data_IF_648817940954
#
_entry.id   IF_648817940954
#
_cell.length_a   1.000
_cell.length_b   1.000
_cell.length_c   1.000
_cell.angle_alpha   90.00
_cell.angle_beta   90.00
_cell.angle_gamma   90.00
#
_symmetry.space_group_name_H-M   'P 1'
#
loop_
_entity.id
_entity.type
_entity.pdbx_description
1 polymer ?
#
# COMPACT_ATOMS: atom_id res chain seq x y z
N UNK A 1 5.70 -9.91 20.89
CA UNK A 1 6.52 -9.13 20.42
C UNK A 1 6.08 -8.07 20.02
N UNK A 2 6.71 -6.69 21.14
CA UNK A 2 6.56 -5.78 20.39
C UNK A 2 7.48 -5.04 18.85
N UNK A 3 7.14 -5.48 17.48
CA UNK A 3 7.67 -5.08 16.94
C UNK A 3 8.26 -3.29 17.01
N UNK A 4 9.43 -3.03 17.33
CA UNK A 4 10.07 -1.84 17.21
C UNK A 4 9.75 -1.30 16.51
N UNK A 5 8.88 0.30 16.48
CA UNK A 5 8.72 1.02 15.47
C UNK A 5 9.89 1.23 14.76
N UNK A 6 9.81 1.16 13.63
CA UNK A 6 11.15 1.70 12.53
C UNK A 6 10.92 2.75 12.77
N UNK A 7 11.93 2.88 12.64
CA UNK A 7 12.21 5.20 12.47
C UNK A 7 13.64 5.52 11.54
N UNK A 8 12.79 5.78 10.73
CA UNK A 8 14.13 6.67 9.55
C UNK A 8 14.48 8.15 10.50
N UNK A 9 15.81 8.16 9.58
CA UNK A 9 16.44 9.80 10.23
C UNK A 9 15.85 10.37 9.07
N UNK A 10 15.52 11.73 9.63
CA UNK A 10 14.99 12.59 8.75
C UNK A 10 16.17 13.88 8.48
N UNK A 11 16.50 14.65 7.59
CA UNK A 11 16.18 14.22 5.78
C UNK A 11 16.36 12.87 5.50
N UNK A 12 15.36 12.00 5.12
CA UNK A 12 15.18 10.69 4.46
C UNK A 12 15.71 11.10 2.90
N UNK A 13 16.73 10.17 2.27
CA UNK A 13 17.05 10.80 0.74
C UNK A 13 17.62 9.22 0.23
N UNK A 14 16.81 8.90 -1.03
CA UNK A 14 17.01 7.59 -1.23
C UNK A 14 16.96 7.27 -3.15
N UNK A 15 18.06 6.59 -3.12
CA UNK A 15 17.91 6.08 -4.75
C UNK A 15 17.44 4.97 -5.27
N UNK A 16 16.38 5.78 -6.08
CA UNK A 16 16.18 4.35 -6.45
C UNK A 16 16.53 3.38 -7.38
N UNK A 17 16.18 2.15 -6.72
CA UNK A 17 17.37 1.02 -7.72
C UNK A 17 17.29 0.89 -8.93
N UNK A 18 16.15 1.11 -9.75
CA UNK A 18 14.93 0.76 -11.33
C UNK A 18 14.48 2.34 -11.38
N UNK A 19 14.40 2.63 -12.64
CA UNK A 19 13.31 3.90 -12.97
C UNK A 19 12.30 3.50 -12.08
N UNK A 20 11.54 4.96 -11.61
CA UNK A 20 10.18 4.87 -11.93
C UNK A 20 9.25 4.46 -12.91
N UNK A 21 7.95 3.86 -12.66
CA UNK A 21 7.50 3.26 -13.75
C UNK A 21 5.89 2.99 -13.76
N UNK A 22 5.09 3.50 -14.47
CA UNK A 22 3.90 3.02 -14.22
C UNK A 22 3.71 1.97 -13.48
N UNK A 23 2.26 2.31 -12.67
CA UNK A 23 2.05 0.93 -11.97
C UNK A 23 2.70 0.94 -10.40
N UNK A 24 3.98 1.38 -10.62
CA UNK A 24 4.64 1.33 -9.45
C UNK A 24 3.64 2.18 -8.23
N UNK A 25 4.20 2.38 -6.81
CA UNK A 25 3.77 3.13 -5.69
C UNK A 25 4.63 3.47 -4.87
N UNK A 26 5.05 4.54 -4.41
CA UNK A 26 5.97 4.99 -3.35
C UNK A 26 4.75 5.26 -1.87
N UNK A 27 4.95 4.58 -1.10
CA UNK A 27 4.60 4.55 0.39
C UNK A 27 5.62 5.09 1.53
N UNK A 28 4.91 6.34 1.90
CA UNK A 28 5.32 6.97 2.88
C UNK A 28 4.28 7.20 4.14
N UNK A 29 4.78 6.37 5.03
CA UNK A 29 4.07 6.55 6.27
C UNK A 29 5.23 7.21 7.32
N UNK A 30 3.93 8.08 8.71
CA UNK A 30 4.84 8.70 9.65
C UNK A 30 3.94 9.08 10.84
N UNK A 31 4.63 9.71 11.20
CA UNK A 31 3.24 10.32 12.63
C UNK A 31 4.26 12.00 12.33
N UNK A 32 3.44 13.02 13.05
CA UNK A 32 3.63 14.67 13.74
C UNK A 32 3.59 14.57 14.92
N UNK A 33 3.43 15.75 14.95
CA UNK A 33 3.16 16.63 16.83
C UNK A 33 2.97 17.87 16.53
N UNK A 34 2.19 18.25 17.32
CA UNK A 34 1.23 19.48 17.65
C UNK A 34 1.76 20.69 16.95
N UNK A 35 3.34 20.82 17.11
CA UNK A 35 4.19 21.87 17.26
C UNK A 35 4.57 21.62 15.22
N UNK A 36 4.31 20.95 14.27
CA UNK A 36 4.50 20.77 13.03
C UNK A 36 3.97 21.48 12.13
N UNK A 37 4.75 22.12 11.42
CA UNK A 37 4.50 22.82 11.16
C UNK A 37 4.04 22.84 9.20
N UNK A 38 5.38 21.72 8.59
CA UNK A 38 5.09 21.36 7.41
C UNK A 38 6.55 20.56 7.17
N UNK A 39 6.10 19.17 6.36
CA UNK A 39 7.09 18.37 5.79
C UNK A 39 6.71 17.89 4.29
N UNK A 40 7.67 17.63 3.70
CA UNK A 40 8.04 17.36 2.57
C UNK A 40 8.27 16.36 1.78
N UNK A 41 7.77 15.50 0.86
CA UNK A 41 7.87 14.39 0.13
C UNK A 41 8.50 15.00 -1.61
N UNK A 42 9.08 14.42 -2.19
CA UNK A 42 9.93 15.24 -2.88
C UNK A 42 10.71 13.78 -4.29
N UNK A 43 10.05 13.83 -5.66
CA UNK A 43 10.28 12.61 -6.62
C UNK A 43 11.58 14.08 -7.14
N UNK A 44 13.07 13.16 -7.18
CA UNK A 44 13.93 13.94 -7.80
C UNK A 44 14.58 13.40 -9.06
N UNK A 45 15.12 14.39 -9.70
CA UNK A 45 16.16 14.13 -10.84
C UNK A 45 17.63 14.45 -10.33
N UNK A 46 18.30 13.18 -11.13
CA UNK A 46 19.82 13.01 -10.73
C UNK A 46 19.82 12.93 -9.06
N UNK A 47 19.81 13.27 -8.34
CA UNK A 47 20.16 13.87 -6.77
C UNK A 47 19.23 14.04 -5.45
N UNK A 48 19.16 13.34 -4.50
CA UNK A 48 18.10 13.68 -3.94
C UNK A 48 18.20 15.04 -2.99
N UNK A 49 18.44 16.14 -3.77
CA UNK A 49 18.33 17.95 -2.90
C UNK A 49 18.20 18.50 -4.05
N UNK A 50 17.96 19.81 -3.31
CA UNK A 50 17.66 21.26 -4.07
C UNK A 50 18.44 21.67 -4.39
N UNK A 51 19.48 20.68 -5.09
CA UNK A 51 21.04 21.50 -6.18
C UNK A 51 20.97 22.17 -7.39
N UNK A 52 19.33 22.58 -7.72
CA UNK A 52 19.23 22.78 -8.72
C UNK A 52 18.37 21.87 -10.01
N UNK A 53 19.10 20.88 -9.59
CA UNK A 53 17.82 19.69 -10.21
C UNK A 53 16.60 19.67 -10.23
N UNK A 54 16.41 18.85 -11.53
CA UNK A 54 14.63 19.19 -11.94
C UNK A 54 13.96 18.32 -10.76
N UNK A 55 12.70 18.58 -10.34
CA UNK A 55 11.59 18.04 -9.16
C UNK A 55 10.37 17.86 -9.74
N UNK A 56 10.35 16.51 -10.75
CA UNK A 56 8.95 15.59 -11.17
C UNK A 56 7.84 16.29 -10.04
N UNK A 57 7.81 15.85 -9.26
CA UNK A 57 7.18 16.13 -8.30
C UNK A 57 7.25 16.48 -6.70
N UNK A 58 7.23 18.03 -6.48
CA UNK A 58 6.99 18.02 -4.78
C UNK A 58 5.94 18.03 -4.21
N UNK A 59 5.54 18.04 -2.90
CA UNK A 59 4.31 17.47 -2.14
C UNK A 59 4.94 18.30 -0.45
N UNK A 60 4.37 19.66 -0.94
CA UNK A 60 4.31 20.10 0.96
C UNK A 60 2.92 20.00 1.39
N UNK A 61 3.07 19.03 2.36
CA UNK A 61 1.91 19.03 3.64
C UNK A 61 2.19 20.21 4.58
N UNK A 62 1.46 21.18 4.64
CA UNK A 62 1.72 22.76 5.66
C UNK A 62 0.09 22.82 6.39
N UNK A 63 0.82 22.38 7.43
CA UNK A 63 -0.18 22.76 8.85
C UNK A 63 -0.67 23.69 9.19
N UNK A 64 0.62 24.61 8.75
CA UNK A 64 0.33 26.29 9.36
C UNK A 64 -0.92 26.59 7.93
N UNK A 65 -0.73 26.44 6.98
CA UNK A 65 -1.94 27.06 5.88
C UNK A 65 -2.99 26.30 6.01
N UNK A 66 -3.05 25.07 6.52
CA UNK A 66 -3.97 23.80 6.44
C UNK A 66 -4.27 23.03 4.80
N UNK A 67 -2.46 23.61 3.74
CA UNK A 67 -2.86 23.27 2.99
C UNK A 67 -2.13 21.75 2.46
N UNK A 68 -2.20 20.65 1.65
CA UNK A 68 -1.56 20.20 0.95
C UNK A 68 -1.13 20.89 -0.37
N UNK A 69 0.06 21.49 -0.78
CA UNK A 69 0.77 22.06 -2.23
C UNK A 69 1.68 21.19 -2.90
N UNK A 70 1.41 20.75 -4.30
CA UNK A 70 1.81 20.13 -5.33
C UNK A 70 2.24 21.08 -6.37
N UNK A 71 3.83 20.89 -7.38
CA UNK A 71 4.56 21.51 -7.65
C UNK A 71 5.26 20.82 -8.23
N UNK A 72 5.69 21.38 -9.55
CA UNK A 72 7.24 20.93 -10.13
C UNK A 72 8.28 21.83 -10.28
N UNK A 73 9.73 21.69 -10.04
CA UNK A 73 10.42 22.44 -10.19
C UNK A 73 11.60 21.87 -11.57
N UNK A 74 11.63 22.97 -12.35
CA UNK A 74 12.11 22.56 -13.82
C UNK A 74 13.40 24.05 -14.18
N UNK A 75 14.51 23.58 -14.79
CA UNK A 75 15.22 24.65 -15.50
C UNK A 75 15.41 26.14 -14.72
N UNK A 76 15.68 25.35 -13.27
CA UNK A 76 15.89 26.92 -12.06
C UNK A 76 14.59 27.23 -11.21
N UNK A 77 13.29 27.25 -12.05
CA UNK A 77 12.25 27.72 -11.47
C UNK A 77 10.81 26.71 -10.45
N UNK A 78 10.08 27.10 -10.07
CA UNK A 78 8.85 26.49 -9.56
C UNK A 78 7.66 27.21 -10.65
N UNK A 79 6.79 25.74 -10.76
CA UNK A 79 5.64 26.11 -11.92
C UNK A 79 4.63 26.72 -10.64
N UNK A 80 3.59 26.48 -11.37
CA UNK A 80 2.16 26.83 -10.82
C UNK A 80 1.97 25.47 -9.89
N UNK A 81 1.55 25.90 -8.02
CA UNK A 81 1.56 25.26 -6.97
C UNK A 81 -0.24 24.80 -7.31
N UNK A 82 -0.63 23.82 -7.39
CA UNK A 82 -1.90 23.08 -7.10
C UNK A 82 -2.07 22.94 -5.93
N UNK A 83 -3.35 23.41 -5.24
CA UNK A 83 -3.43 23.29 -3.55
C UNK A 83 -4.83 22.76 -3.60
N UNK A 84 -4.64 21.63 -2.29
CA UNK A 84 -6.14 21.19 -1.45
C UNK A 84 -6.14 21.01 -0.21
N UNK A 85 -7.25 20.90 0.68
CA UNK A 85 -7.31 21.22 2.03
C UNK A 85 -6.49 19.91 2.31
N UNK A 86 -5.89 20.28 3.21
CA UNK A 86 -5.02 19.26 4.24
C UNK A 86 -5.92 18.50 4.91
N UNK A 87 -6.06 17.03 4.70
CA UNK A 87 -6.83 16.33 5.63
C UNK A 87 -6.37 15.71 6.96
N UNK A 88 -4.82 15.56 7.15
CA UNK A 88 -3.85 15.24 7.93
C UNK A 88 -4.51 16.06 8.87
N UNK A 89 -3.62 15.55 10.43
CA UNK A 89 -4.17 16.59 11.52
C UNK A 89 -2.66 16.54 12.65
N UNK A 90 -2.34 17.58 12.81
CA UNK A 90 -1.17 17.81 13.76
C UNK A 90 -1.36 16.72 15.15
N UNK A 91 -0.07 16.23 14.92
CA UNK A 91 -0.22 15.27 16.18
C UNK A 91 -0.41 13.34 15.94
N UNK A 92 -0.86 13.45 14.75
CA UNK A 92 -1.65 12.51 14.24
C UNK A 92 -0.58 11.21 13.44
N UNK A 93 -0.57 10.49 13.08
CA UNK A 93 -0.24 9.44 12.49
C UNK A 93 -0.52 9.70 10.58
N UNK A 94 0.22 9.52 9.78
CA UNK A 94 -0.52 9.60 8.11
C UNK A 94 -0.16 8.30 7.23
N UNK A 95 -0.79 8.14 6.07
CA UNK A 95 -0.50 6.98 5.04
C UNK A 95 -0.61 7.90 3.91
N UNK A 96 0.92 8.78 3.50
CA UNK A 96 1.05 9.26 1.87
C UNK A 96 1.21 7.82 0.73
N UNK A 97 0.47 8.17 -0.61
CA UNK A 97 0.66 6.92 -1.33
C UNK A 97 1.03 8.29 -2.56
N UNK A 98 1.87 7.60 -3.60
CA UNK A 98 2.18 8.61 -4.72
C UNK A 98 2.25 6.99 -5.54
N UNK A 99 1.13 6.67 -6.73
CA UNK A 99 1.04 6.20 -7.61
C UNK A 99 1.66 6.69 -9.17
N UNK A 100 2.63 6.11 -10.14
CA UNK A 100 2.81 6.50 -10.92
C UNK A 100 1.74 5.90 -12.53
N UNK A 101 1.21 6.80 -13.02
CA UNK A 101 0.44 6.22 -14.22
C UNK A 101 1.32 6.62 -15.78
N UNK A 102 0.70 6.49 -16.60
CA UNK A 102 1.63 7.13 -17.78
C UNK A 102 0.99 8.23 -17.90
N UNK A 103 0.54 9.19 -17.82
CA UNK A 103 -0.46 10.62 -17.75
C UNK A 103 0.06 10.99 -16.46
N UNK A 104 0.01 10.51 -15.23
CA UNK A 104 -0.42 11.20 -13.88
C UNK A 104 0.40 10.73 -12.74
N UNK A 105 0.47 11.59 -11.50
CA UNK A 105 0.88 10.85 -10.29
C UNK A 105 -0.87 10.97 -9.67
N UNK A 106 -1.29 9.88 -8.90
CA UNK A 106 -2.72 9.42 -8.48
C UNK A 106 -1.79 9.83 -6.52
N UNK A 107 -2.37 10.09 -6.26
CA UNK A 107 -1.86 10.64 -4.69
C UNK A 107 -3.35 10.15 -3.81
N UNK A 108 -2.59 9.74 -2.79
CA UNK A 108 -3.61 9.27 -1.74
C UNK A 108 -3.42 9.63 -0.11
N UNK A 109 -4.15 10.13 0.51
CA UNK A 109 -3.94 10.10 1.65
C UNK A 109 -4.81 9.30 2.84
N UNK A 110 -4.19 8.57 3.53
CA UNK A 110 -4.73 7.63 4.80
C UNK A 110 -5.68 6.73 3.85
N UNK A 111 -5.45 6.12 2.58
CA UNK A 111 -5.07 5.04 1.94
C UNK A 111 -7.03 5.81 1.16
N UNK A 112 -7.39 7.00 0.42
CA UNK A 112 -8.37 7.64 0.40
C UNK A 112 -7.60 8.37 -0.90
N UNK A 113 -8.62 8.23 -2.42
CA UNK A 113 -7.75 9.20 -3.40
C UNK A 113 -7.94 10.68 -2.77
N UNK A 114 -6.91 11.76 -2.97
CA UNK A 114 -6.27 12.62 -3.00
C UNK A 114 -7.02 13.72 -4.03
N UNK A 115 -5.42 13.43 -4.61
CA UNK A 115 -5.21 14.73 -5.74
C UNK A 115 -4.78 13.90 -7.39
N UNK A 116 -5.04 13.75 -8.18
CA UNK A 116 -4.37 13.18 -9.41
C UNK A 116 -3.24 14.46 -9.72
N UNK A 117 -2.13 14.43 -10.63
CA UNK A 117 -1.50 15.44 -10.85
C UNK A 117 -0.58 14.73 -12.27
N UNK A 118 -0.93 15.64 -13.05
CA UNK A 118 -0.27 15.66 -14.78
C UNK A 118 1.05 15.40 -14.07
N UNK A 119 2.19 15.04 -15.39
CA UNK A 119 2.73 15.27 -15.47
C UNK A 119 3.99 15.74 -16.43
N UNK A 120 4.12 16.80 -15.50
CA UNK A 120 4.71 18.47 -16.06
C UNK A 120 5.95 18.14 -16.65
N UNK A 121 7.10 16.86 -15.97
CA UNK A 121 8.45 16.42 -16.39
C UNK A 121 8.30 15.07 -16.95
N UNK A 122 9.04 14.28 -17.53
CA UNK A 122 9.08 12.92 -17.59
C UNK A 122 9.77 12.56 -16.65
N UNK A 123 8.14 11.03 -16.28
CA UNK A 123 8.57 10.22 -15.34
C UNK A 123 9.62 9.60 -15.43
N UNK A 124 9.83 9.29 -16.11
CA UNK A 124 11.86 8.17 -16.27
C UNK A 124 12.94 9.49 -16.04
N UNK A 125 12.72 10.88 -15.60
CA UNK A 125 13.31 11.75 -14.99
C UNK A 125 14.00 11.25 -13.79
N UNK A 126 12.93 10.51 -12.88
CA UNK A 126 13.33 10.37 -11.41
C UNK A 126 14.13 9.03 -11.32
N UNK A 127 15.16 9.73 -10.24
CA UNK A 127 16.13 8.78 -9.90
C UNK A 127 16.29 8.71 -8.47
N UNK A 128 15.62 9.52 -7.88
CA UNK A 128 15.81 9.73 -6.29
C UNK A 128 14.05 10.21 -5.73
N UNK A 129 14.26 9.98 -4.43
CA UNK A 129 13.54 10.76 -3.41
C UNK A 129 13.52 11.17 -2.23
N UNK A 130 13.39 11.87 -1.75
CA UNK A 130 13.22 12.75 -0.74
C UNK A 130 12.05 12.86 0.71
N UNK A 131 12.19 12.88 1.78
CA UNK A 131 11.15 13.18 2.94
C UNK A 131 11.99 13.69 3.69
N UNK A 132 11.08 15.19 3.92
CA UNK A 132 11.89 15.99 5.10
C UNK A 132 10.63 17.22 5.67
N UNK A 133 11.98 17.51 6.68
CA UNK A 133 10.21 18.45 7.73
C UNK A 133 10.09 17.80 8.96
N UNK A 134 8.76 18.53 9.34
CA UNK A 134 8.50 18.12 10.73
C UNK A 134 7.51 16.69 10.90
N UNK A 135 8.54 15.63 10.76
CA UNK A 135 8.00 14.19 10.66
C UNK A 135 8.75 13.22 11.75
N UNK A 136 7.91 11.85 12.02
CA UNK A 136 8.84 10.93 12.34
C UNK A 136 8.49 10.03 11.24
N UNK A 137 9.47 9.85 10.48
CA UNK A 137 9.17 8.74 9.63
C UNK A 137 9.51 7.36 9.91
N UNK A 138 7.83 6.71 9.71
CA UNK A 138 7.99 5.78 10.24
C UNK A 138 8.36 4.05 9.43
N UNK A 139 7.33 4.39 8.01
CA UNK A 139 7.68 3.36 6.94
C UNK A 139 8.33 3.85 5.43
N UNK A 140 8.85 3.61 4.84
CA UNK A 140 9.03 3.73 3.36
C UNK A 140 9.10 2.76 2.55
N UNK A 141 8.36 2.45 1.67
CA UNK A 141 8.34 1.27 0.51
C UNK A 141 8.00 1.97 -0.58
N UNK A 142 8.91 1.43 -1.81
CA UNK A 142 8.47 1.41 -3.15
C UNK A 142 8.59 0.32 -4.30
N UNK A 143 7.80 0.26 -5.11
CA UNK A 143 7.68 -0.96 -5.92
C UNK A 143 6.23 -0.97 -6.43
N UNK A 144 5.71 -2.72 -6.48
CA UNK A 144 4.25 -2.98 -7.17
C UNK A 144 4.54 -2.72 -8.95
N UNK A 145 3.25 -2.93 -9.38
CA UNK A 145 2.98 -2.64 -10.88
C UNK A 145 1.23 -2.57 -10.80
N UNK A 146 1.17 -2.54 -12.57
CA UNK A 146 -0.16 -3.35 -12.32
C UNK A 146 -0.08 -4.45 -12.59
N UNK A 147 -0.98 -5.57 -12.02
CA UNK A 147 -1.37 -6.46 -11.56
C UNK A 147 -2.65 -6.87 -12.08
N UNK A 148 -2.87 -7.91 -12.95
CA UNK A 148 -4.14 -8.02 -13.63
C UNK A 148 -5.33 -8.57 -12.53
N UNK A 149 -5.88 -8.11 -12.74
CA UNK A 149 -7.41 -9.32 -12.06
C UNK A 149 -8.09 -9.37 -12.87
N UNK A 150 -8.48 -10.99 -12.89
CA UNK A 150 -7.66 -12.13 -11.78
C UNK A 150 -6.59 -12.17 -11.85
N UNK A 151 -5.95 -12.57 -10.99
CA UNK A 151 -4.84 -12.18 -10.72
C UNK A 151 -4.22 -14.18 -10.11
N UNK A 152 -3.47 -14.61 -10.78
CA UNK A 152 -3.09 -15.76 -10.34
C UNK A 152 -1.25 -16.17 -9.96
N UNK A 153 -0.66 -16.43 -9.32
CA UNK A 153 0.45 -16.95 -9.65
C UNK A 153 1.42 -17.58 -8.67
N UNK A 154 2.07 -18.33 -8.82
CA UNK A 154 2.95 -19.55 -8.43
C UNK A 154 3.45 -18.39 -6.80
N UNK A 155 3.89 -19.12 -5.77
CA UNK A 155 4.71 -18.20 -4.65
C UNK A 155 6.24 -19.44 -5.56
N UNK A 156 7.05 -18.80 -5.23
CA UNK A 156 8.03 -19.46 -6.37
C UNK A 156 9.32 -20.16 -4.86
N UNK A 157 9.10 -19.59 -3.55
CA UNK A 157 9.93 -20.16 -2.86
C UNK A 157 8.87 -20.74 -1.76
N UNK A 158 7.24 -20.93 -1.97
CA UNK A 158 5.95 -21.21 -1.21
C UNK A 158 6.38 -20.32 -0.25
N UNK A 159 4.91 -20.41 0.46
CA UNK A 159 4.66 -19.36 1.80
C UNK A 159 4.45 -20.20 3.05
N UNK A 160 6.13 -20.32 3.30
CA UNK A 160 5.98 -21.44 4.43
C UNK A 160 5.74 -20.52 5.95
N UNK A 161 5.72 -21.55 7.14
CA UNK A 161 5.41 -20.86 8.40
C UNK A 161 6.36 -20.02 8.86
N UNK A 162 5.83 -18.90 9.35
CA UNK A 162 6.89 -17.74 10.05
C UNK A 162 6.73 -16.48 8.84
N UNK A 163 6.30 -16.97 7.71
CA UNK A 163 6.52 -16.05 6.15
C UNK A 163 5.07 -14.81 6.45
N UNK A 164 5.69 -13.66 5.99
CA UNK A 164 4.17 -12.80 5.89
C UNK A 164 3.73 -12.85 4.31
N UNK A 165 2.40 -12.74 4.32
CA UNK A 165 2.22 -11.91 2.57
C UNK A 165 1.73 -10.56 2.75
N UNK A 166 1.71 -9.52 2.31
CA UNK A 166 1.44 -8.43 1.91
C UNK A 166 0.94 -8.05 0.56
N UNK A 167 -0.17 -7.76 1.02
CA UNK A 167 -1.14 -7.10 -0.17
C UNK A 167 -1.53 -5.82 -0.10
N UNK A 168 -1.32 -4.93 -1.21
CA UNK A 168 -2.18 -3.68 -1.02
C UNK A 168 -2.89 -3.72 -2.43
N UNK A 169 -4.07 -3.11 -1.91
CA UNK A 169 -4.99 -3.22 -3.18
C UNK A 169 -6.36 -2.28 -2.56
N UNK A 170 -7.47 -1.66 -3.34
CA UNK A 170 -8.61 -0.92 -3.68
C UNK A 170 -9.66 -1.80 -4.09
N UNK A 171 -10.42 -1.92 -2.65
CA UNK A 171 -12.09 -2.09 -3.28
C UNK A 171 -12.80 -1.95 -4.49
N UNK A 172 -13.25 -1.63 -5.55
CA UNK A 172 -13.53 -1.16 -6.59
C UNK A 172 -15.03 -0.49 -5.64
N UNK A 173 -15.33 1.04 -6.36
CA UNK A 173 -16.04 2.07 -5.82
C UNK A 173 -17.44 1.45 -5.20
N UNK A 174 -17.97 0.53 -6.12
CA UNK A 174 -19.29 -0.30 -6.49
C UNK A 174 -19.02 -1.79 -6.35
N UNK A 175 -17.86 -2.24 -5.94
CA UNK A 175 -17.53 -3.87 -5.20
C UNK A 175 -18.86 -4.59 -4.25
N UNK A 176 -18.85 -5.33 -5.18
CA UNK A 176 -20.04 -6.55 -4.17
C UNK A 176 -19.17 -7.47 -3.77
N UNK A 177 -18.22 -8.13 -3.72
CA UNK A 177 -17.23 -9.14 -3.20
C UNK A 177 -15.67 -9.15 -4.03
N UNK A 178 -15.07 -9.19 -3.51
CA UNK A 178 -13.87 -10.06 -3.97
C UNK A 178 -13.22 -10.88 -2.98
N UNK A 179 -11.92 -11.58 -3.81
CA UNK A 179 -11.24 -12.92 -2.89
C UNK A 179 -10.28 -13.32 -2.98
N UNK A 180 -9.10 -13.70 -1.74
CA UNK A 180 -8.13 -14.06 -2.13
C UNK A 180 -7.84 -15.49 -1.56
N UNK A 181 -7.15 -16.22 -2.87
CA UNK A 181 -6.78 -17.95 -2.35
C UNK A 181 -5.63 -17.66 -1.94
N UNK A 182 -4.83 -19.13 -0.83
CA UNK A 182 -3.72 -19.38 -0.69
C UNK A 182 -4.20 -20.53 -1.20
N UNK A 183 -3.32 -21.25 -2.19
CA UNK A 183 -3.22 -22.47 -2.87
C UNK A 183 -2.34 -23.48 -2.37
N UNK A 184 -2.61 -24.50 -2.07
CA UNK A 184 -2.06 -25.67 -2.11
C UNK A 184 -1.54 -26.54 -3.67
N UNK A 185 -0.41 -26.85 -3.20
CA UNK A 185 0.36 -27.22 -4.70
C UNK A 185 -0.61 -28.30 -5.62
N UNK A 186 -1.51 -29.03 -4.50
CA UNK A 186 -2.45 -29.67 -5.49
C UNK A 186 -3.33 -29.13 -6.02
N UNK A 187 -4.10 -27.82 -5.84
CA UNK A 187 -4.89 -27.04 -6.01
C UNK A 187 -6.33 -26.49 -5.23
N UNK A 188 -6.08 -27.37 -4.01
CA UNK A 188 -7.01 -27.48 -2.78
C UNK A 188 -6.49 -25.37 -2.41
N UNK A 189 -7.84 -24.90 -1.88
CA UNK A 189 -7.32 -23.98 -1.11
C UNK A 189 -7.32 -23.62 0.41
N UNK A 190 -6.13 -23.74 0.81
CA UNK A 190 -5.63 -23.47 2.17
C UNK A 190 -6.65 -22.11 2.92
N UNK A 191 -6.35 -21.29 2.25
CA UNK A 191 -7.45 -20.08 3.14
C UNK A 191 -7.92 -19.24 1.60
N UNK A 192 -9.13 -19.14 1.88
CA UNK A 192 -10.05 -18.30 0.96
C UNK A 192 -10.64 -17.03 1.96
N UNK A 193 -10.03 -16.12 1.83
CA UNK A 193 -10.97 -14.85 2.62
C UNK A 193 -11.73 -14.35 1.39
N UNK A 194 -12.84 -14.14 1.40
CA UNK A 194 -13.77 -13.60 1.12
C UNK A 194 -14.86 -12.24 1.47
N UNK A 195 -13.78 -10.93 1.41
CA UNK A 195 -14.88 -9.98 1.76
C UNK A 195 -15.68 -10.07 0.81
N UNK A 196 -17.57 -9.80 1.55
CA UNK A 196 -18.78 -9.78 0.47
C UNK A 196 -19.50 -8.30 1.64
N UNK A 197 -19.60 -7.33 0.61
CA UNK A 197 -19.72 -5.90 0.72
C UNK A 197 -21.68 -6.20 1.40
N UNK A 198 -22.57 -6.53 0.03
CA UNK A 198 -23.64 -6.98 -0.03
C UNK A 198 -23.83 -8.36 1.58
N UNK A 199 -22.79 -8.40 1.75
CA UNK A 199 -23.49 -9.50 3.03
C UNK A 199 -22.71 -9.05 4.32
N UNK A 200 -22.03 -7.84 4.14
CA UNK A 200 -21.51 -7.09 5.79
C UNK A 200 -20.32 -7.99 6.34
N UNK A 201 -19.93 -8.79 5.42
CA UNK A 201 -19.06 -10.01 5.82
C UNK A 201 -17.68 -10.28 5.28
N UNK A 202 -17.03 -10.94 6.11
CA UNK A 202 -15.69 -11.40 5.36
C UNK A 202 -15.29 -12.71 5.97
N UNK A 203 -15.96 -13.58 4.68
CA UNK A 203 -15.97 -15.22 4.65
C UNK A 203 -14.83 -15.79 4.61
N UNK A 204 -14.41 -16.59 5.61
CA UNK A 204 -13.22 -17.63 5.83
C UNK A 204 -13.29 -19.13 5.32
N UNK A 205 -13.15 -19.61 4.49
CA UNK A 205 -13.13 -21.51 4.27
C UNK A 205 -11.85 -22.08 3.80
N UNK A 206 -11.93 -23.27 3.74
CA UNK A 206 -10.82 -23.79 2.93
C UNK A 206 -12.06 -24.86 1.57
N UNK A 207 -11.23 -25.01 0.91
CA UNK A 207 -11.49 -26.15 -0.63
C UNK A 207 -10.83 -27.24 -0.38
N UNK A 208 -11.43 -28.49 0.06
CA UNK A 208 -10.17 -29.90 -0.42
C UNK A 208 -10.82 -30.31 -0.61
N UNK A 209 -10.26 -31.44 -2.09
CA UNK A 209 -11.18 -31.87 -3.08
C UNK A 209 -11.96 -32.12 -3.29
N UNK A 210 -12.33 -31.01 -4.11
CA UNK A 210 -13.67 -30.04 -4.53
C UNK A 210 -14.02 -29.52 -3.64
N UNK A 211 -14.80 -30.06 -2.21
CA UNK A 211 -15.68 -29.52 -1.70
C UNK A 211 -15.17 -28.23 -0.07
N UNK A 212 -16.06 -27.64 -0.11
CA UNK A 212 -16.04 -26.19 0.82
C UNK A 212 -16.37 -26.72 2.04
N UNK A 213 -15.07 -26.02 3.47
CA UNK A 213 -15.41 -26.79 4.49
C UNK A 213 -16.75 -26.15 4.90
N UNK A 214 -16.51 -25.62 6.44
CA UNK A 214 -17.23 -24.83 7.65
C UNK A 214 -17.27 -23.29 7.15
N UNK A 215 -17.71 -22.17 6.78
CA UNK A 215 -17.55 -20.94 6.69
C UNK A 215 -17.42 -20.52 7.71
N UNK A 216 -16.34 -19.39 8.59
CA UNK A 216 -15.79 -18.93 9.94
C UNK A 216 -16.61 -17.28 9.22
N UNK A 217 -17.27 -16.18 9.32
CA UNK A 217 -17.75 -15.12 9.31
C UNK A 217 -17.45 -13.58 10.60
N UNK A 218 -17.19 -14.43 11.55
CA UNK A 218 -17.17 -13.40 12.59
C UNK A 218 -16.04 -12.59 12.45
N UNK A 219 -16.77 -11.14 12.87
CA UNK A 219 -16.04 -9.88 12.88
C UNK A 219 -16.96 -8.73 12.22
N UNK A 220 -16.33 -7.44 12.34
CA UNK A 220 -16.88 -6.11 11.13
C UNK A 220 -15.85 -6.51 10.37
N UNK A 221 -16.74 -6.15 9.19
CA UNK A 221 -16.28 -5.95 7.95
C UNK A 221 -14.93 -4.74 8.20
N UNK A 222 -13.59 -5.15 7.58
CA UNK A 222 -12.62 -3.44 8.02
C UNK A 222 -12.51 -3.33 6.57
N UNK A 223 -13.18 -3.63 5.70
CA UNK A 223 -12.51 -3.33 4.40
C UNK A 223 -14.17 -1.77 4.02
N UNK A 224 -13.71 -1.19 3.58
CA UNK A 224 -14.03 0.51 2.94
C UNK A 224 -14.02 0.14 1.49
N UNK A 225 -15.48 0.65 0.45
CA UNK A 225 -15.53 0.58 -1.20
C UNK A 225 -14.85 1.81 -1.21
N UNK A 226 -13.75 1.34 -2.58
CA UNK A 226 -13.04 2.85 -3.10
C UNK A 226 -12.00 3.12 -2.10
N UNK A 227 -11.39 3.09 -0.70
CA UNK A 227 -10.80 3.17 0.10
C UNK A 227 -9.34 1.85 0.26
N UNK A 228 -8.27 2.07 0.14
CA UNK A 228 -7.11 1.14 -0.18
C UNK A 228 -7.08 0.68 0.81
N UNK A 229 -6.55 -0.76 0.98
CA UNK A 229 -6.42 -1.23 2.45
C UNK A 229 -4.78 -1.91 2.73
N UNK A 230 -4.17 -2.61 3.23
CA UNK A 230 -2.90 -2.94 3.25
C UNK A 230 -3.34 -4.77 4.24
N UNK A 231 -3.16 -5.91 3.56
CA UNK A 231 -3.14 -7.00 4.15
C UNK A 231 -2.06 -7.70 4.54
N UNK A 232 -1.97 -7.98 5.55
CA UNK A 232 -0.93 -8.92 6.01
C UNK A 232 -1.64 -10.27 6.74
N UNK A 233 -0.99 -11.29 6.01
CA UNK A 233 -1.08 -12.84 6.04
C UNK A 233 0.08 -13.03 6.97
N UNK A 234 -0.11 -13.27 8.15
CA UNK A 234 1.08 -13.94 8.35
C UNK A 234 0.73 -15.82 8.91
N UNK A 235 1.70 -16.53 8.09
CA UNK A 235 1.44 -17.94 8.34
C UNK A 235 2.26 -18.30 9.51
N UNK A 236 0.93 -18.61 10.79
CA UNK A 236 2.02 -19.28 11.94
C UNK A 236 1.83 -20.74 11.62
N UNK A 237 2.02 -21.39 13.20
CA UNK A 237 2.28 -22.60 12.99
C UNK A 237 1.15 -23.13 13.30
N UNK A 238 0.14 -22.25 13.66
CA UNK A 238 -1.28 -23.30 14.00
C UNK A 238 -2.63 -22.73 13.01
N UNK A 239 -1.97 -21.59 12.68
CA UNK A 239 -2.91 -20.46 12.47
C UNK A 239 -2.45 -19.77 11.36
N UNK A 240 -3.40 -19.31 10.55
CA UNK A 240 -2.64 -17.73 9.42
C UNK A 240 -3.59 -16.54 10.61
N UNK A 241 -2.47 -15.84 10.76
CA UNK A 241 -2.99 -14.49 11.69
C UNK A 241 -3.45 -13.44 10.23
N UNK A 242 -4.47 -12.31 10.43
CA UNK A 242 -4.96 -12.01 9.33
C UNK A 242 -5.37 -10.60 9.91
N UNK A 243 -4.38 -9.45 9.29
CA UNK A 243 -4.59 -8.01 9.72
C UNK A 243 -4.48 -7.13 8.67
N UNK A 244 -5.28 -6.06 8.90
CA UNK A 244 -6.22 -5.39 8.19
C UNK A 244 -5.44 -3.98 8.39
N UNK A 245 -4.88 -3.14 7.65
CA UNK A 245 -4.09 -1.62 8.18
C UNK A 245 -3.78 -2.04 9.31
N UNK A 246 -2.87 -2.63 9.72
CA UNK A 246 -1.94 -3.10 11.27
C UNK A 246 -2.61 -3.67 12.16
N UNK A 247 -4.03 -3.52 11.92
CA UNK A 247 -4.63 -4.57 13.44
C UNK A 247 -5.14 -5.76 13.08
N UNK A 248 -5.11 -6.36 13.88
CA UNK A 248 -5.56 -8.07 13.90
C UNK A 248 -7.07 -8.03 13.55
N UNK A 249 -7.80 -8.82 12.27
CA UNK A 249 -8.96 -8.59 11.77
C UNK A 249 -9.53 -10.34 12.43
N UNK A 250 -8.70 -10.91 12.47
CA UNK A 250 -8.81 -12.39 12.46
C UNK A 250 -7.92 -13.61 12.59
N UNK A 251 -8.09 -14.87 13.40
CA UNK A 251 -7.53 -15.95 13.04
C UNK A 251 -8.16 -17.06 12.28
N UNK A 252 -7.52 -17.72 11.34
CA UNK A 252 -7.75 -18.70 10.45
C UNK A 252 -7.14 -19.99 10.80
N UNK A 253 -7.40 -21.19 11.71
CA UNK A 253 -6.87 -21.91 12.10
C UNK A 253 -6.74 -23.40 11.00
N UNK A 254 -5.37 -23.84 10.72
CA UNK A 254 -5.03 -24.69 9.65
C UNK A 254 -5.89 -25.58 9.62
N UNK A 255 -6.45 -25.71 8.31
CA UNK A 255 -7.57 -27.23 7.94
C UNK A 255 -6.44 -27.96 7.08
N UNK A 256 -5.42 -27.78 7.01
CA UNK A 256 -4.34 -28.57 5.88
C UNK A 256 -3.03 -28.44 6.12
N UNK A 257 -2.01 -29.07 5.56
CA UNK A 257 -0.58 -28.59 5.93
C UNK A 257 -0.49 -27.19 5.83
N UNK A 258 0.46 -26.17 7.04
CA UNK A 258 1.28 -25.37 6.32
C UNK A 258 2.55 -24.78 6.06
N UNK A 259 2.61 -25.83 5.33
CA UNK A 259 4.06 -26.15 4.90
C UNK A 259 3.70 -25.94 3.51
N UNK A 260 2.56 -26.41 2.53
CA UNK A 260 2.46 -26.65 1.29
C UNK A 260 1.34 -25.68 -0.19
N UNK A 261 1.98 -24.28 1.16
CA UNK A 261 1.51 -23.32 0.42
C UNK A 261 1.73 -23.06 -0.80
N UNK A 262 1.33 -22.56 -1.90
CA UNK A 262 2.55 -22.70 -3.45
C UNK A 262 1.85 -21.53 -3.98
N UNK A 263 0.71 -21.07 -4.45
CA UNK A 263 0.11 -20.59 -5.34
C UNK A 263 -1.07 -19.48 -4.54
N UNK A 264 -0.87 -18.08 -5.01
CA UNK A 264 -2.04 -17.20 -4.89
C UNK A 264 -2.80 -16.81 -5.80
N UNK A 265 -4.49 -16.97 -5.92
CA UNK A 265 -5.28 -16.56 -6.88
C UNK A 265 -6.05 -14.96 -5.68
N UNK A 266 -6.16 -13.72 -6.51
CA UNK A 266 -6.80 -12.85 -6.50
C UNK A 266 -7.73 -12.49 -7.65
N UNK A 267 -9.46 -12.30 -6.98
CA UNK A 267 -10.14 -12.13 -8.22
C UNK A 267 -11.54 -11.12 -7.34
N UNK A 268 -12.51 -10.92 -8.51
CA UNK A 268 -13.71 -10.37 -8.20
C UNK A 268 -13.39 -8.18 -8.11
N UNK A 269 -13.97 -7.72 -7.45
CA UNK A 269 -13.98 -6.37 -7.57
C UNK A 269 -13.60 -5.53 -6.85
N UNK A 270 -11.87 -6.00 -6.92
CA UNK A 270 -10.66 -5.44 -6.79
C UNK A 270 -9.46 -5.05 -7.45
N UNK A 271 -8.86 -3.72 -7.06
CA UNK A 271 -7.70 -3.26 -7.90
C UNK A 271 -6.53 -3.43 -6.99
N UNK A 272 -5.49 -4.17 -7.69
CA UNK A 272 -4.46 -4.34 -7.20
C UNK A 272 -2.80 -3.78 -7.20
N UNK A 273 -2.14 -3.18 -6.21
CA UNK A 273 -1.58 -2.18 -6.29
C UNK A 273 -0.09 -2.66 -5.84
N UNK A 274 0.04 -3.92 -4.76
CA UNK A 274 1.15 -4.29 -4.15
C UNK A 274 1.18 -5.59 -4.06
N UNK A 275 2.17 -6.60 -4.09
CA UNK A 275 2.18 -8.39 -3.42
C UNK A 275 3.89 -8.12 -3.12
N UNK A 276 3.88 -8.99 -1.79
CA UNK A 276 5.15 -9.03 -1.42
C UNK A 276 5.14 -10.52 -0.58
N UNK A 277 6.00 -11.01 -0.49
CA UNK A 277 6.07 -11.87 0.69
C UNK A 277 7.84 -11.97 1.27
N UNK A 278 7.63 -11.66 2.42
CA UNK A 278 8.38 -11.43 3.51
C UNK A 278 9.03 -12.83 4.51
#
# INVERSE_FOLDING_TARGET
MTEEKKSYPVPYKSQLQEKFEPGQTLIVKGSTIDESQRFTINLHSKTADFSGNDVPLHISIRFDEGKIVLNSFSNGDWGKEERKSNPIKKGEAFDIRIRAHDDRFQIMVDQKEFKDYEHRLPLSSISHFSVDGDLYLNAVHWGGKYYPVPYESGIATGFPVEKKLLIFATPEKKAKRFNINLLRKNGDIALHLNPRFDEKAVVRNSLQAGEWGNEEREGKIPFEKGVGFDLTIVNEQFSFQIYVNGERFCTYAHRCDPGDIAGLQIQGDIELTGIQVQ
#
